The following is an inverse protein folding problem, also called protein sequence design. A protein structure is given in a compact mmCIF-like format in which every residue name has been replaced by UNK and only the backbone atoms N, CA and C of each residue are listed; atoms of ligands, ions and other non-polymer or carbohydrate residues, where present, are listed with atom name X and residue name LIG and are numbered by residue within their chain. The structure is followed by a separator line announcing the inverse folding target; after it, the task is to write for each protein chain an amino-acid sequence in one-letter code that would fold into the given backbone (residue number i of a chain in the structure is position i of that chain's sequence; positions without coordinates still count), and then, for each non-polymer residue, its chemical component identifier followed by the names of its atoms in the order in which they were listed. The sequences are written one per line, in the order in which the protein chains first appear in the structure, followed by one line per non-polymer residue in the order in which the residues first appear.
data_IF_440714737475
#
_entry.id   IF_440714737475
#
_cell.length_a   1.000
_cell.length_b   1.000
_cell.length_c   1.000
_cell.angle_alpha   90.00
_cell.angle_beta   90.00
_cell.angle_gamma   90.00
#
_symmetry.space_group_name_H-M   'P 1'
#
loop_
_entity.id
_entity.type
_entity.pdbx_description
1 polymer ?
#
# COMPACT_ATOMS: atom_id res chain seq x y z
N UNK A 1 -26.70 18.90 5.52
CA UNK A 1 -25.29 18.48 4.72
C UNK A 1 -24.52 19.10 5.29
N UNK A 2 -23.24 18.65 5.53
CA UNK A 2 -21.63 18.92 5.50
C UNK A 2 -21.17 19.13 4.49
N UNK A 3 -20.41 20.32 4.26
CA UNK A 3 -20.37 20.75 3.41
C UNK A 3 -18.80 21.09 3.53
N UNK A 4 -17.46 20.52 2.93
CA UNK A 4 -16.14 20.78 3.28
C UNK A 4 -15.76 21.18 2.14
N UNK A 5 -15.17 22.68 1.75
CA UNK A 5 -14.67 23.24 0.51
C UNK A 5 -15.63 23.22 -0.58
N UNK A 6 -17.04 23.54 -0.69
CA UNK A 6 -17.97 23.23 -1.29
C UNK A 6 -18.64 22.21 -1.56
N UNK A 7 -17.78 20.82 -1.13
CA UNK A 7 -18.07 19.54 -1.67
C UNK A 7 -18.45 18.83 -0.55
N UNK A 8 -19.69 18.04 -0.49
CA UNK A 8 -20.71 16.85 -0.36
C UNK A 8 -20.00 15.67 0.09
N UNK A 9 -20.22 15.10 1.33
CA UNK A 9 -19.73 13.69 1.65
C UNK A 9 -20.39 12.67 -0.20
N UNK A 10 -21.10 12.85 -0.32
CA UNK A 10 -21.15 12.00 -1.50
C UNK A 10 -19.97 12.27 -3.00
N UNK A 11 -19.64 13.85 -3.38
CA UNK A 11 -18.66 14.06 -3.95
C UNK A 11 -17.57 13.38 -3.64
N UNK A 12 -16.86 13.61 -2.64
CA UNK A 12 -15.62 12.79 -1.79
C UNK A 12 -15.61 11.66 -2.33
N UNK A 13 -16.59 10.42 -2.07
CA UNK A 13 -16.93 9.24 -2.25
C UNK A 13 -17.02 8.59 -3.99
N UNK A 14 -17.69 9.66 -4.37
CA UNK A 14 -17.43 8.92 -6.28
C UNK A 14 -16.49 9.33 -6.68
N UNK A 15 -15.54 10.32 -6.07
CA UNK A 15 -14.06 10.39 -6.73
C UNK A 15 -12.90 9.31 -6.31
N UNK A 16 -13.42 8.68 -4.95
CA UNK A 16 -12.65 7.13 -5.07
C UNK A 16 -13.12 6.27 -5.57
N UNK A 17 -11.66 5.29 -6.29
CA UNK A 17 -11.76 3.69 -6.36
C UNK A 17 -13.12 3.09 -5.83
N UNK A 18 -13.43 2.13 -6.70
CA UNK A 18 -15.01 1.85 -5.86
C UNK A 18 -15.03 0.41 -4.97
N UNK A 19 -13.75 -0.18 -5.47
CA UNK A 19 -13.29 -1.71 -4.44
C UNK A 19 -12.58 -0.55 -3.14
N UNK A 20 -12.67 0.92 -3.14
CA UNK A 20 -11.97 1.31 -1.63
C UNK A 20 -13.35 1.29 -0.85
N UNK A 21 -14.24 1.36 -1.30
CA UNK A 21 -15.62 1.57 -0.52
C UNK A 21 -15.98 0.47 0.07
N UNK A 22 -15.66 -0.06 1.56
CA UNK A 22 -16.01 -1.34 1.98
C UNK A 22 -17.19 -1.51 1.68
N UNK A 23 -17.86 -2.68 1.97
CA UNK A 23 -19.51 -2.87 1.89
C UNK A 23 -20.11 -2.50 2.88
N UNK A 24 -19.58 -2.37 4.16
CA UNK A 24 -20.42 -2.28 5.50
C UNK A 24 -20.56 -0.64 5.37
N UNK A 25 -19.83 0.31 4.64
CA UNK A 25 -19.91 1.69 4.27
C UNK A 25 -20.78 1.83 3.48
N UNK A 26 -20.88 1.02 2.10
CA UNK A 26 -22.17 0.94 1.18
C UNK A 26 -23.07 1.13 2.03
N UNK A 27 -24.00 -0.10 2.63
CA UNK A 27 -24.87 -0.26 3.78
C UNK A 27 -24.96 0.66 4.50
N UNK A 28 -23.95 1.19 5.19
CA UNK A 28 -24.56 2.63 6.04
C UNK A 28 -24.72 3.85 5.49
N UNK A 29 -24.34 4.13 3.95
CA UNK A 29 -24.72 5.43 2.98
C UNK A 29 -26.37 4.91 2.61
N UNK A 30 -26.48 3.56 2.36
CA UNK A 30 -27.91 3.62 1.49
C UNK A 30 -28.48 3.42 2.94
N UNK A 31 -28.54 3.07 3.96
CA UNK A 31 -29.17 3.60 5.11
C UNK A 31 -29.60 4.90 5.50
N UNK A 32 -28.85 5.26 5.40
CA UNK A 32 -28.68 7.24 5.47
C UNK A 32 -29.03 7.68 3.55
N UNK A 33 -29.90 7.33 3.25
CA UNK A 33 -30.27 7.62 1.99
C UNK A 33 -29.21 8.47 1.19
N UNK A 34 -27.66 7.95 1.14
CA UNK A 34 -26.70 8.01 0.17
C UNK A 34 -26.55 7.15 -0.70
N UNK A 35 -26.87 7.15 -1.93
CA UNK A 35 -26.58 6.38 -3.33
C UNK A 35 -25.44 6.86 -3.93
N UNK A 36 -24.23 6.07 -4.13
CA UNK A 36 -23.49 6.51 -5.06
C UNK A 36 -23.68 5.93 -6.31
N UNK A 37 -23.20 6.62 -7.62
CA UNK A 37 -23.94 6.26 -8.83
C UNK A 37 -23.42 4.52 -9.24
N UNK A 38 -23.80 3.69 -9.83
CA UNK A 38 -23.57 2.51 -10.33
C UNK A 38 -21.87 2.02 -10.54
N UNK A 39 -21.49 1.14 -9.87
CA UNK A 39 -20.18 0.72 -10.15
C UNK A 39 -20.42 0.23 -11.61
N UNK A 40 -19.24 0.61 -12.78
CA UNK A 40 -18.59 0.65 -13.98
C UNK A 40 -17.70 -0.75 -14.10
N UNK A 41 -18.14 -1.57 -14.54
CA UNK A 41 -17.20 -2.69 -14.40
C UNK A 41 -16.54 -3.14 -15.56
N UNK A 42 -15.39 -3.46 -15.61
CA UNK A 42 -14.56 -3.35 -17.08
C UNK A 42 -13.38 -4.64 -16.96
N UNK A 43 -13.53 -5.65 -18.43
CA UNK A 43 -12.69 -6.62 -18.30
C UNK A 43 -11.13 -6.35 -17.58
N UNK A 44 -10.80 -7.18 -16.49
CA UNK A 44 -9.30 -7.29 -15.66
C UNK A 44 -9.78 -6.71 -14.86
N UNK A 45 -11.78 -6.42 -14.24
CA UNK A 45 -11.56 -6.08 -12.66
C UNK A 45 -11.66 -7.32 -11.84
N UNK A 46 -11.33 -7.16 -10.30
CA UNK A 46 -11.41 -8.36 -9.69
C UNK A 46 -12.70 -7.98 -8.74
N UNK A 47 -13.53 -8.90 -8.39
CA UNK A 47 -14.82 -8.97 -8.02
C UNK A 47 -15.21 -9.87 -7.22
N UNK A 48 -16.12 -9.44 -6.11
CA UNK A 48 -16.45 -10.65 -5.21
C UNK A 48 -17.95 -11.05 -5.34
N UNK A 49 -18.70 -12.03 -4.87
CA UNK A 49 -20.43 -11.70 -4.34
C UNK A 49 -19.96 -10.88 -3.15
N UNK A 50 -21.53 -10.33 -3.72
CA UNK A 50 -21.82 -9.36 -2.34
C UNK A 50 -22.77 -10.09 -1.09
N UNK A 51 -22.42 -10.11 0.26
CA UNK A 51 -22.54 -9.82 1.46
C UNK A 51 -24.20 -10.63 1.71
N UNK A 52 -25.34 -9.66 0.67
CA UNK A 52 -26.46 -9.77 0.60
C UNK A 52 -26.76 -10.68 0.21
N UNK A 53 -26.11 -11.46 -0.73
CA UNK A 53 -26.31 -12.43 -2.42
C UNK A 53 -26.59 -13.57 -1.38
N UNK A 54 -27.46 -14.48 -0.92
CA UNK A 54 -27.43 -16.01 -0.53
C UNK A 54 -27.75 -16.71 -1.92
N UNK A 55 -28.80 -16.05 -2.91
CA UNK A 55 -29.31 -17.19 -3.89
C UNK A 55 -28.85 -16.17 -5.09
N UNK A 56 -27.75 -16.62 -6.08
CA UNK A 56 -27.67 -15.90 -7.18
C UNK A 56 -28.49 -15.99 -8.43
N UNK A 57 -28.74 -14.95 -8.96
CA UNK A 57 -29.42 -15.08 -10.10
C UNK A 57 -29.55 -16.05 -11.16
N UNK A 58 -28.12 -16.70 -10.96
CA UNK A 58 -27.90 -17.30 -12.28
C UNK A 58 -27.20 -19.09 -11.82
N UNK A 59 -27.80 -18.80 -10.72
CA UNK A 59 -26.80 -19.69 -9.70
C UNK A 59 -25.68 -19.31 -9.38
N UNK A 60 -24.73 -20.45 -8.21
CA UNK A 60 -23.67 -20.43 -7.46
C UNK A 60 -22.07 -20.64 -9.09
N UNK A 61 -23.03 -21.59 -9.74
CA UNK A 61 -22.17 -22.42 -10.98
C UNK A 61 -20.39 -22.55 -10.36
N UNK A 62 -20.84 -23.51 -9.42
CA UNK A 62 -19.44 -23.85 -8.76
C UNK A 62 -18.79 -22.82 -8.21
N UNK A 63 -18.65 -21.09 -8.03
CA UNK A 63 -18.32 -20.33 -6.97
C UNK A 63 -18.61 -20.31 -5.54
N UNK A 64 -18.34 -19.89 -4.83
CA UNK A 64 -18.81 -19.62 -3.65
C UNK A 64 -19.17 -18.16 -3.34
N UNK A 65 -19.69 -18.30 -1.74
CA UNK A 65 -19.65 -16.67 -1.38
C UNK A 65 -18.48 -15.88 -1.26
N UNK A 66 -17.27 -16.77 -0.69
CA UNK A 66 -16.30 -15.64 -0.71
C UNK A 66 -15.27 -15.67 -1.79
N UNK A 67 -16.05 -16.58 -2.90
CA UNK A 67 -15.33 -16.47 -4.46
C UNK A 67 -14.75 -15.16 -4.41
N UNK A 68 -13.55 -15.07 -4.86
CA UNK A 68 -13.02 -13.57 -5.68
C UNK A 68 -12.72 -14.35 -7.07
N UNK A 69 -13.20 -13.92 -7.88
CA UNK A 69 -12.68 -13.69 -9.33
C UNK A 69 -12.95 -12.65 -10.46
N UNK A 70 -12.24 -12.82 -11.53
CA UNK A 70 -11.85 -11.46 -12.53
C UNK A 70 -12.29 -11.80 -13.41
N UNK A 71 -13.25 -10.15 -13.93
CA UNK A 71 -14.22 -9.75 -15.22
C UNK A 71 -13.58 -10.41 -16.44
N UNK A 72 -13.91 -11.49 -17.01
CA UNK A 72 -13.59 -11.66 -18.63
C UNK A 72 -14.24 -10.89 -19.76
N UNK A 73 -15.75 -10.85 -19.43
CA UNK A 73 -16.75 -10.16 -20.40
C UNK A 73 -17.62 -9.49 -19.62
N UNK A 74 -17.25 -8.28 -20.27
CA UNK A 74 -18.62 -7.13 -19.87
C UNK A 74 -19.45 -7.52 -21.22
N UNK A 75 -21.01 -8.35 -20.94
CA UNK A 75 -21.80 -8.45 -22.06
C UNK A 75 -22.74 -7.67 -22.19
N UNK A 76 -22.93 -6.90 -21.33
CA UNK A 76 -23.95 -5.38 -21.17
C UNK A 76 -23.85 -5.05 -19.73
N UNK A 77 -24.50 -3.67 -19.39
CA UNK A 77 -24.64 -3.22 -18.26
C UNK A 77 -25.02 -4.03 -16.90
N UNK A 78 -25.76 -4.89 -16.89
CA UNK A 78 -26.03 -5.75 -15.63
C UNK A 78 -25.33 -7.42 -15.73
N UNK A 79 -25.03 -7.47 -16.64
CA UNK A 79 -24.32 -9.17 -17.14
C UNK A 79 -22.69 -9.04 -17.40
N UNK A 80 -22.46 -9.85 -16.37
CA UNK A 80 -20.75 -10.17 -16.08
C UNK A 80 -20.51 -11.80 -16.91
N UNK A 81 -19.06 -11.89 -17.71
CA UNK A 81 -18.76 -13.43 -17.06
C UNK A 81 -17.35 -13.01 -16.49
N UNK A 82 -17.44 -13.78 -15.45
CA UNK A 82 -16.18 -13.75 -14.46
C UNK A 82 -15.54 -15.44 -13.97
N UNK A 83 -14.08 -14.97 -14.30
CA UNK A 83 -13.60 -16.77 -14.35
C UNK A 83 -13.11 -16.61 -12.39
N UNK A 84 -13.53 -17.21 -12.14
CA UNK A 84 -13.83 -17.78 -10.62
C UNK A 84 -12.30 -19.15 -10.74
N UNK A 85 -11.85 -19.02 -9.39
CA UNK A 85 -11.14 -20.93 -9.31
C UNK A 85 -11.68 -22.11 -9.45
N UNK A 86 -13.26 -21.52 -9.55
CA UNK A 86 -13.81 -22.85 -9.51
C UNK A 86 -14.58 -23.09 -11.09
N UNK A 87 -14.01 -22.21 -12.10
CA UNK A 87 -14.77 -21.89 -13.63
C UNK A 87 -15.01 -20.72 -13.77
N UNK A 88 -15.80 -20.54 -14.73
CA UNK A 88 -16.49 -19.84 -15.32
C UNK A 88 -17.66 -19.24 -14.90
N UNK A 89 -18.27 -18.32 -14.60
CA UNK A 89 -19.60 -18.16 -14.14
C UNK A 89 -19.88 -16.20 -14.84
N UNK A 90 -21.45 -16.80 -15.41
CA UNK A 90 -22.46 -15.67 -15.69
C UNK A 90 -22.80 -14.86 -13.96
N UNK A 91 -22.80 -13.83 -13.65
CA UNK A 91 -23.04 -12.98 -13.01
C UNK A 91 -23.89 -11.59 -13.25
N UNK A 92 -24.65 -11.20 -12.32
CA UNK A 92 -25.26 -9.78 -12.09
C UNK A 92 -24.12 -8.55 -11.62
N UNK A 93 -23.97 -7.90 -12.43
CA UNK A 93 -23.23 -6.20 -11.88
C UNK A 93 -23.58 -5.79 -10.37
N UNK A 94 -25.46 -6.23 -10.32
CA UNK A 94 -25.57 -6.09 -8.87
C UNK A 94 -25.56 -6.42 -7.73
N UNK A 95 -25.04 -8.02 -8.11
CA UNK A 95 -24.83 -9.16 -7.24
C UNK A 95 -23.30 -9.43 -6.55
N UNK A 96 -22.68 -8.37 -7.61
CA UNK A 96 -20.71 -8.50 -7.17
C UNK A 96 -20.33 -6.68 -6.44
N UNK A 97 -19.86 -6.78 -6.35
CA UNK A 97 -18.84 -5.66 -5.83
C UNK A 97 -17.32 -5.76 -6.53
N UNK A 98 -16.69 -4.44 -6.68
CA UNK A 98 -15.04 -4.93 -6.76
C UNK A 98 -14.10 -4.84 -5.49
N UNK A 99 -13.34 -5.66 -5.23
CA UNK A 99 -12.05 -5.83 -4.56
C UNK A 99 -10.85 -5.67 -5.06
N UNK A 100 -10.16 -4.91 -3.93
CA UNK A 100 -8.61 -4.35 -4.25
C UNK A 100 -7.86 -5.54 -4.87
N UNK A 101 -7.50 -5.43 -6.08
CA UNK A 101 -6.59 -6.42 -6.67
C UNK A 101 -4.91 -6.80 -6.43
N UNK A 102 -4.52 -8.04 -6.70
CA UNK A 102 -3.23 -8.13 -6.02
C UNK A 102 -2.42 -8.55 -7.20
N UNK A 103 -1.83 -7.76 -6.96
CA UNK A 103 -0.19 -6.86 -8.28
C UNK A 103 1.05 -8.23 -7.92
N UNK A 104 1.91 -8.01 -9.08
CA UNK A 104 3.14 -8.86 -9.38
C UNK A 104 3.71 -7.79 -8.73
N UNK A 105 4.55 -8.18 -7.63
CA UNK A 105 5.63 -7.97 -7.10
C UNK A 105 5.54 -7.83 -5.33
N UNK A 106 3.96 -8.10 -5.17
CA UNK A 106 3.40 -7.96 -3.79
C UNK A 106 3.53 -8.77 -2.82
N UNK A 107 4.30 -8.66 -1.81
CA UNK A 107 4.01 -9.48 -0.52
C UNK A 107 2.64 -9.79 -0.52
N UNK A 108 2.46 -11.23 -0.05
CA UNK A 108 1.51 -12.03 -0.01
C UNK A 108 1.43 -13.31 1.10
N UNK A 109 0.09 -13.60 1.81
CA UNK A 109 0.01 -14.62 2.82
C UNK A 109 -1.61 -15.04 2.80
N UNK A 110 -1.42 -16.57 3.51
CA UNK A 110 -2.75 -16.94 3.68
C UNK A 110 -3.76 -16.49 4.98
N UNK A 111 -4.85 -15.66 4.35
CA UNK A 111 -5.60 -15.19 5.63
C UNK A 111 -5.72 -16.22 6.50
N UNK A 112 -6.19 -15.92 7.54
CA UNK A 112 -6.22 -16.47 8.80
C UNK A 112 -7.25 -17.52 8.43
N UNK A 113 -8.38 -17.44 8.19
CA UNK A 113 -9.97 -18.61 8.20
C UNK A 113 -9.46 -19.45 7.26
N UNK A 114 -8.20 -19.79 7.12
CA UNK A 114 -7.76 -20.74 5.49
C UNK A 114 -7.54 -22.05 6.30
N UNK A 115 -8.21 -22.80 6.33
CA UNK A 115 -7.77 -24.63 7.12
C UNK A 115 -7.04 -24.83 5.87
N UNK A 116 -7.59 -25.09 4.93
CA UNK A 116 -6.99 -26.02 3.74
C UNK A 116 -6.79 -25.12 2.25
N UNK A 117 -5.55 -24.61 1.59
CA UNK A 117 -6.01 -24.19 0.46
C UNK A 117 -6.39 -24.60 -0.52
N UNK A 118 -7.10 -23.88 -1.44
CA UNK A 118 -7.62 -25.18 -2.77
C UNK A 118 -6.36 -25.76 -3.70
N UNK A 119 -5.32 -25.05 -3.77
CA UNK A 119 -4.07 -26.16 -4.01
C UNK A 119 -3.40 -26.75 -3.48
N UNK A 120 -3.55 -26.97 -2.64
CA UNK A 120 -2.94 -27.16 -1.44
C UNK A 120 -1.55 -26.59 -0.92
N UNK A 121 -0.96 -27.20 0.59
CA UNK A 121 -0.05 -26.63 1.22
C UNK A 121 1.03 -26.52 0.22
N UNK A 122 1.77 -27.69 -0.14
CA UNK A 122 2.68 -27.72 -0.98
C UNK A 122 3.82 -27.68 -0.05
N UNK A 123 4.27 -28.38 1.04
CA UNK A 123 5.47 -27.67 1.73
C UNK A 123 5.04 -26.18 2.26
N UNK A 124 3.92 -25.21 2.16
CA UNK A 124 4.05 -24.29 2.88
C UNK A 124 3.38 -23.85 4.09
N UNK A 125 3.84 -23.00 4.79
CA UNK A 125 2.90 -23.06 6.37
C UNK A 125 2.07 -21.89 6.31
N UNK A 126 1.26 -21.51 7.23
CA UNK A 126 0.15 -20.10 7.15
C UNK A 126 1.12 -19.27 7.41
N UNK A 127 2.06 -19.10 7.73
CA UNK A 127 3.10 -18.28 8.36
C UNK A 127 3.61 -17.43 6.95
N UNK A 128 3.57 -18.60 5.70
CA UNK A 128 4.49 -18.24 5.01
C UNK A 128 4.23 -17.08 4.17
N UNK A 129 5.70 -16.05 4.09
CA UNK A 129 5.57 -14.89 3.07
C UNK A 129 5.62 -15.39 1.78
N UNK A 130 4.83 -14.74 0.30
CA UNK A 130 5.40 -15.39 -0.68
C UNK A 130 5.20 -14.01 -1.40
N UNK A 131 5.90 -13.97 -2.45
CA UNK A 131 5.57 -12.77 -3.47
C UNK A 131 4.68 -12.79 -4.81
N UNK A 132 4.22 -12.28 -5.35
CA UNK A 132 2.84 -12.60 -6.66
C UNK A 132 4.00 -12.50 -7.40
N UNK A 133 4.18 -13.50 -8.30
CA UNK A 133 4.65 -13.43 -9.29
C UNK A 133 4.21 -12.77 -11.27
N UNK A 134 3.27 -13.22 -10.92
CA UNK A 134 1.81 -12.82 -12.00
C UNK A 134 0.45 -13.14 -11.71
N UNK A 135 -0.67 -12.92 -12.38
CA UNK A 135 -2.04 -13.52 -12.45
C UNK A 135 -2.42 -13.98 -13.61
N UNK A 136 -2.13 -14.91 -13.78
CA UNK A 136 -2.62 -15.57 -14.47
C UNK A 136 -3.98 -15.32 -15.53
N UNK A 137 -4.20 -15.33 -16.43
CA UNK A 137 -5.45 -15.36 -17.55
C UNK A 137 -6.86 -15.25 -16.52
N UNK A 138 -6.62 -16.12 -16.16
CA UNK A 138 -7.95 -16.68 -15.20
C UNK A 138 -8.50 -16.04 -14.18
N UNK A 139 -7.68 -15.70 -13.65
CA UNK A 139 -6.97 -14.61 -12.23
C UNK A 139 -6.78 -15.66 -11.61
N UNK A 140 -6.33 -16.90 -11.47
CA UNK A 140 -4.99 -18.05 -10.68
C UNK A 140 -4.06 -16.51 -10.38
N UNK A 141 -3.63 -16.68 -8.98
CA UNK A 141 -2.65 -15.93 -8.65
C UNK A 141 -0.93 -17.39 -8.82
N UNK A 142 0.03 -16.51 -9.26
CA UNK A 142 1.16 -17.53 -9.02
C UNK A 142 2.25 -17.11 -8.36
N UNK A 143 2.46 -17.20 -6.92
CA UNK A 143 3.03 -17.09 -5.88
C UNK A 143 4.56 -17.75 -5.80
N UNK A 144 5.51 -16.92 -5.43
CA UNK A 144 6.70 -17.65 -5.35
C UNK A 144 7.25 -17.40 -3.80
N UNK A 145 7.86 -18.50 -2.74
CA UNK A 145 8.56 -18.66 -2.19
C UNK A 145 9.66 -18.85 -1.75
N UNK A 146 10.55 -18.34 -1.13
CA UNK A 146 12.02 -18.46 -1.12
C UNK A 146 12.33 -20.08 -1.20
N UNK A 147 13.40 -19.93 -1.85
CA UNK A 147 13.34 -21.73 -2.11
C UNK A 147 12.73 -22.86 -2.65
N UNK A 148 11.51 -22.20 -3.95
CA UNK A 148 10.88 -22.83 -4.35
C UNK A 148 11.06 -22.72 -6.08
N UNK A 149 11.13 -23.40 -6.65
CA UNK A 149 11.23 -23.58 -8.29
C UNK A 149 10.47 -23.33 -9.26
N UNK A 150 9.03 -22.85 -8.24
CA UNK A 150 7.91 -22.71 -9.65
C UNK A 150 7.25 -21.79 -8.34
N UNK A 151 6.46 -21.37 -9.34
CA UNK A 151 5.04 -20.44 -8.94
C UNK A 151 4.35 -21.46 -8.21
N UNK A 152 3.99 -21.31 -6.82
CA UNK A 152 3.06 -22.12 -5.89
C UNK A 152 1.40 -21.31 -6.76
N UNK A 153 0.14 -21.96 -6.88
CA UNK A 153 -0.83 -21.98 -7.82
C UNK A 153 -1.70 -21.26 -6.21
N UNK A 154 -2.30 -19.77 -6.21
CA UNK A 154 -2.94 -19.79 -5.04
C UNK A 154 -3.81 -19.19 -5.56
N UNK A 155 -5.76 -19.81 -4.44
CA UNK A 155 -6.70 -18.74 -4.84
C UNK A 155 -6.90 -17.24 -4.59
N UNK A 156 -7.24 -16.22 -5.03
CA UNK A 156 -6.78 -15.17 -4.71
C UNK A 156 -7.88 -14.77 -3.31
N UNK A 157 -8.78 -15.74 -3.27
CA UNK A 157 -10.12 -15.28 -2.06
C UNK A 157 -9.42 -16.26 -0.62
N UNK A 158 -8.04 -16.64 -0.80
CA UNK A 158 -7.46 -16.89 0.37
C UNK A 158 -6.32 -16.66 0.78
N UNK A 159 -5.90 -15.49 -0.31
CA UNK A 159 -4.82 -14.41 -0.29
C UNK A 159 -4.70 -13.46 0.42
N UNK A 160 -4.25 -12.66 1.12
CA UNK A 160 -3.90 -11.32 1.90
C UNK A 160 -3.07 -10.68 1.60
N UNK A 161 -3.16 -9.07 1.30
CA UNK A 161 -1.30 -8.67 1.08
C UNK A 161 -1.12 -8.32 2.51
N UNK A 162 0.64 -8.79 2.61
CA UNK A 162 1.26 -8.65 4.20
C UNK A 162 1.32 -6.94 4.40
N UNK A 163 1.06 -6.90 5.43
CA UNK A 163 1.06 -5.22 6.54
C UNK A 163 2.36 -5.22 6.50
N UNK A 164 3.32 -4.51 6.26
CA UNK A 164 4.63 -4.71 6.25
C UNK A 164 5.23 -3.26 6.99
N UNK A 165 4.02 -2.27 6.82
CA UNK A 165 4.17 -1.16 7.60
C UNK A 165 3.34 -0.05 8.43
N UNK A 166 3.63 0.44 9.42
CA UNK A 166 2.67 1.69 9.75
C UNK A 166 2.94 2.92 9.75
N UNK A 167 1.92 3.97 9.89
CA UNK A 167 2.12 5.00 10.19
C UNK A 167 3.19 5.51 11.23
N UNK A 168 3.88 6.47 11.30
CA UNK A 168 4.48 6.57 11.56
C UNK A 168 6.04 6.12 11.48
N UNK A 169 6.14 5.47 10.77
CA UNK A 169 7.25 4.27 10.50
C UNK A 169 8.65 5.03 9.59
N UNK A 170 9.57 4.91 10.19
CA UNK A 170 10.64 5.34 9.17
C UNK A 170 11.28 4.33 8.51
N UNK A 171 10.73 5.15 7.17
CA UNK A 171 11.74 4.41 5.64
C UNK A 171 12.61 5.16 5.03
N UNK A 172 13.12 4.02 4.27
CA UNK A 172 13.98 4.77 3.04
C UNK A 172 13.83 4.05 1.65
N UNK A 173 13.84 5.27 0.92
CA UNK A 173 13.43 4.82 -0.52
C UNK A 173 14.43 4.02 -1.09
N UNK A 174 14.25 2.94 -1.58
CA UNK A 174 15.42 1.99 -2.11
C UNK A 174 16.50 2.54 -3.27
N UNK A 175 17.42 2.88 -2.86
CA UNK A 175 18.75 3.45 -3.56
C UNK A 175 19.35 3.43 -4.61
N UNK A 176 18.41 1.79 -5.10
CA UNK A 176 18.59 1.22 -6.38
C UNK A 176 17.52 1.56 -7.43
N UNK A 177 16.33 1.73 -6.67
CA UNK A 177 15.60 2.36 -7.11
C UNK A 177 15.07 3.16 -8.67
N UNK A 178 15.00 2.97 -9.24
CA UNK A 178 15.18 3.90 -10.95
C UNK A 178 13.83 3.64 -11.52
N UNK A 179 12.76 3.38 -11.07
CA UNK A 179 10.92 3.39 -11.33
C UNK A 179 10.22 3.06 -10.33
N UNK A 180 9.08 3.84 -10.06
CA UNK A 180 8.20 3.94 -9.14
C UNK A 180 6.52 3.65 -10.03
N UNK A 181 5.89 2.60 -9.32
CA UNK A 181 4.84 2.49 -9.99
C UNK A 181 3.74 3.86 -9.74
N UNK A 182 4.04 4.39 -9.08
CA UNK A 182 3.63 5.71 -9.02
C UNK A 182 3.80 6.82 -9.90
N UNK A 183 4.87 6.79 -10.30
CA UNK A 183 6.25 7.56 -10.23
C UNK A 183 6.98 8.17 -9.63
N UNK A 184 8.46 8.58 -10.01
CA UNK A 184 9.24 9.51 -8.42
C UNK A 184 9.20 10.78 -8.63
N UNK A 185 8.76 11.34 -9.74
CA UNK A 185 8.80 12.77 -9.44
C UNK A 185 9.62 13.79 -8.97
N UNK A 186 9.83 14.35 -7.93
CA UNK A 186 11.11 15.20 -7.34
C UNK A 186 11.72 14.11 -6.44
N UNK A 187 11.04 12.95 -6.23
CA UNK A 187 11.99 11.96 -5.53
C UNK A 187 13.50 11.39 -5.68
N UNK A 188 14.16 11.62 -4.57
CA UNK A 188 15.56 11.06 -4.70
C UNK A 188 15.79 9.32 -4.11
N UNK A 189 16.12 8.15 -4.68
CA UNK A 189 16.45 7.41 -4.30
C UNK A 189 17.56 7.16 -3.06
N UNK A 190 17.35 6.42 -1.92
CA UNK A 190 17.89 6.67 -1.09
C UNK A 190 17.63 7.54 0.06
N UNK A 191 16.15 8.31 0.26
CA UNK A 191 15.80 9.41 1.09
C UNK A 191 14.81 8.55 1.88
N UNK A 192 15.24 9.42 3.07
CA UNK A 192 14.55 8.75 4.28
C UNK A 192 13.15 9.87 4.55
N UNK A 193 12.11 9.08 4.53
CA UNK A 193 11.17 9.89 4.94
C UNK A 193 9.94 9.17 5.67
N UNK A 194 8.97 9.59 6.56
CA UNK A 194 7.78 9.08 7.88
C UNK A 194 6.43 8.45 6.74
N UNK A 195 5.98 7.15 6.99
CA UNK A 195 4.66 6.74 6.33
C UNK A 195 3.41 7.83 7.07
N UNK A 196 3.42 8.70 6.34
CA UNK A 196 2.59 9.44 6.75
C UNK A 196 0.34 8.93 6.58
N UNK A 197 0.77 8.21 6.19
CA UNK A 197 -0.82 7.30 5.18
C UNK A 197 -0.70 5.93 4.65
N UNK A 198 -1.42 4.86 4.73
CA UNK A 198 -1.41 3.67 4.86
C UNK A 198 -3.16 3.44 4.13
N UNK A 199 -2.75 3.60 2.28
CA UNK A 199 -4.07 3.37 1.68
C UNK A 199 -4.96 2.29 2.24
N UNK A 200 -6.02 1.91 1.36
CA UNK A 200 -7.46 0.96 1.63
C UNK A 200 -5.84 -0.41 0.58
N UNK A 201 -5.69 -0.25 -0.31
CA UNK A 201 -4.87 -0.75 -1.20
C UNK A 201 -3.40 -1.52 -0.54
N UNK A 202 -2.73 -0.78 0.58
CA UNK A 202 -1.83 -0.66 1.21
C UNK A 202 -0.33 -0.15 0.54
N UNK A 203 -0.58 1.09 -0.58
CA UNK A 203 -0.07 1.50 -0.56
C UNK A 203 0.22 2.74 0.04
N UNK A 204 1.69 3.23 0.11
CA UNK A 204 1.87 4.39 0.93
C UNK A 204 1.82 5.68 0.33
N UNK A 205 1.73 7.02 1.66
CA UNK A 205 2.30 8.31 1.45
C UNK A 205 3.03 8.53 1.87
N UNK A 206 4.19 9.07 1.48
CA UNK A 206 5.48 9.20 2.22
C UNK A 206 5.50 10.47 2.74
N UNK A 207 5.69 11.16 3.82
CA UNK A 207 6.42 12.67 4.13
C UNK A 207 7.96 12.21 3.88
N UNK A 208 8.28 13.52 3.32
CA UNK A 208 9.66 13.85 3.04
C UNK A 208 9.75 15.34 3.10
N UNK A 209 10.58 15.61 4.18
CA UNK A 209 11.06 17.05 4.67
C UNK A 209 10.89 17.86 3.27
N UNK A 210 11.61 17.35 2.42
CA UNK A 210 11.91 18.54 1.18
C UNK A 210 10.86 18.52 0.61
N UNK A 211 9.75 17.79 0.05
CA UNK A 211 9.00 18.09 -0.56
C UNK A 211 7.31 19.12 -0.14
N UNK A 212 6.55 19.64 -0.87
CA UNK A 212 5.54 20.28 -0.04
C UNK A 212 4.01 19.28 0.30
N UNK A 213 4.29 17.86 -0.78
CA UNK A 213 3.25 16.68 -0.57
C UNK A 213 3.60 15.28 -0.77
N UNK A 214 3.10 14.43 -0.06
CA UNK A 214 3.65 13.32 0.16
C UNK A 214 3.24 12.33 -0.88
N UNK A 215 4.71 11.76 -0.97
CA UNK A 215 4.53 10.97 -1.77
C UNK A 215 4.21 9.33 -2.16
N UNK A 216 3.71 9.22 -3.19
CA UNK A 216 2.92 7.79 -3.43
C UNK A 216 3.49 6.79 -3.98
N UNK A 217 3.87 5.74 -3.04
CA UNK A 217 4.73 4.20 -3.29
C UNK A 217 3.83 2.97 -3.01
N UNK A 218 4.67 2.55 -3.35
CA UNK A 218 4.82 0.88 -3.02
C UNK A 218 5.74 0.61 -1.70
N UNK A 219 4.71 -0.27 -0.93
CA UNK A 219 5.78 -1.08 0.60
C UNK A 219 6.93 -1.83 -0.46
N UNK A 220 7.07 -2.26 -0.85
CA UNK A 220 8.28 -3.04 -2.09
C UNK A 220 9.14 -1.78 -2.51
N UNK A 221 9.11 -0.83 -2.74
CA UNK A 221 9.44 0.54 -2.93
C UNK A 221 10.68 1.41 -1.90
N UNK A 222 10.37 0.69 -0.40
CA UNK A 222 10.81 1.28 0.21
C UNK A 222 11.68 0.25 1.22
N UNK A 223 12.30 0.57 2.23
CA UNK A 223 12.72 -0.36 3.36
C UNK A 223 13.03 0.21 4.53
N UNK A 224 12.42 -0.76 5.94
CA UNK A 224 12.61 0.22 6.87
C UNK A 224 13.99 0.91 7.54
N UNK A 225 13.99 1.94 8.18
CA UNK A 225 14.69 2.63 8.74
C UNK A 225 15.02 2.49 10.73
N UNK A 226 16.29 2.85 11.23
CA UNK A 226 16.12 3.09 12.46
C UNK A 226 15.80 4.54 12.51
N UNK A 227 14.38 5.05 13.17
CA UNK A 227 14.43 6.08 13.53
C UNK A 227 15.18 7.03 14.20
N UNK A 228 15.15 8.42 13.72
CA UNK A 228 16.04 9.53 14.87
C UNK A 228 15.17 9.79 15.76
N UNK A 229 15.59 10.00 16.95
CA UNK A 229 15.03 10.35 18.50
C UNK A 229 15.62 11.37 18.93
N UNK A 230 14.52 12.73 19.51
CA UNK A 230 15.14 13.62 20.09
C UNK A 230 16.33 13.36 21.22
N UNK A 231 17.36 14.20 21.18
CA UNK A 231 18.15 13.75 22.17
C UNK A 231 18.92 13.01 21.18
N UNK A 232 19.05 11.96 20.08
CA UNK A 232 20.06 11.48 19.35
C UNK A 232 21.20 12.38 18.90
N UNK A 233 22.93 11.98 19.46
CA UNK A 233 23.95 12.73 18.60
C UNK A 233 23.86 12.49 17.26
N UNK A 234 24.11 13.62 16.76
CA UNK A 234 24.23 13.61 15.09
C UNK A 234 25.20 14.34 14.09
N UNK A 235 25.80 14.00 12.76
CA UNK A 235 26.43 14.38 12.28
C UNK A 235 26.50 13.96 10.77
N UNK A 236 26.75 15.05 9.71
CA UNK A 236 26.57 14.97 8.34
C UNK A 236 27.45 13.78 7.93
N UNK A 237 26.83 12.87 7.10
CA UNK A 237 27.52 11.29 6.78
C UNK A 237 28.31 12.09 5.84
N UNK A 238 29.86 11.11 5.76
CA UNK A 238 30.59 11.42 5.26
C UNK A 238 30.89 11.36 3.58
N UNK A 239 29.59 10.72 3.22
CA UNK A 239 29.23 10.97 1.39
C UNK A 239 28.46 11.75 1.33
N UNK A 240 27.87 12.46 2.23
CA UNK A 240 27.21 13.73 1.58
C UNK A 240 28.07 14.80 1.52
N UNK A 241 28.14 15.28 -0.19
CA UNK A 241 28.89 16.46 -1.02
C UNK A 241 28.41 17.59 -0.45
N UNK A 242 26.97 17.70 -0.58
CA UNK A 242 25.92 18.99 -0.14
C UNK A 242 24.85 18.72 0.99
N UNK A 243 24.57 18.84 1.96
CA UNK A 243 23.27 18.84 2.60
C UNK A 243 22.25 19.46 1.80
N UNK A 244 20.74 18.73 1.87
CA UNK A 244 19.96 19.78 0.98
C UNK A 244 19.27 20.92 1.69
N UNK A 245 19.60 20.84 3.23
CA UNK A 245 19.54 22.38 4.02
C UNK A 245 20.78 23.27 3.95
N UNK A 246 21.74 23.00 2.78
CA UNK A 246 23.01 23.39 3.11
C UNK A 246 23.80 23.64 4.21
N UNK A 247 25.14 23.65 4.12
CA UNK A 247 26.37 23.64 5.30
C UNK A 247 25.70 24.19 6.63
N UNK A 248 25.41 25.91 6.19
CA UNK A 248 25.33 26.55 6.90
C UNK A 248 26.69 27.50 7.97
N UNK A 249 27.87 26.69 7.37
CA UNK A 249 28.89 27.10 8.04
C UNK A 249 29.16 25.51 8.76
N UNK A 250 28.74 24.75 9.08
CA UNK A 250 28.82 22.94 9.26
C UNK A 250 29.93 21.95 8.50
N UNK A 251 30.45 21.14 9.09
CA UNK A 251 31.06 20.19 8.57
C UNK A 251 30.58 19.07 8.76
N UNK A 252 31.18 18.10 8.35
CA UNK A 252 31.32 16.22 8.75
C UNK A 252 31.55 16.36 9.96
N UNK A 253 32.54 16.99 10.85
CA UNK A 253 32.97 17.13 11.90
C UNK A 253 32.25 17.93 13.33
N UNK A 254 31.12 18.48 12.42
CA UNK A 254 30.41 19.25 13.62
C UNK A 254 29.03 18.31 13.72
N UNK A 255 29.23 17.77 15.39
CA UNK A 255 28.48 17.25 15.85
C UNK A 255 27.33 17.61 16.90
N UNK A 256 26.01 17.79 16.60
CA UNK A 256 25.17 18.77 17.07
C UNK A 256 23.97 17.43 17.71
N UNK A 257 22.95 17.83 18.58
CA UNK A 257 21.94 16.60 19.64
C UNK A 257 20.75 17.19 18.55
N UNK A 258 19.80 16.37 18.16
CA UNK A 258 17.94 16.39 17.94
C UNK A 258 17.64 16.74 19.00
N UNK A 259 17.06 18.64 18.67
CA UNK A 259 15.96 19.11 19.45
C UNK A 259 14.76 18.81 19.47
N UNK A 260 14.32 18.71 17.94
CA UNK A 260 13.37 18.55 17.53
C UNK A 260 12.69 17.77 16.26
N UNK A 261 11.89 17.00 16.34
CA UNK A 261 11.65 16.49 14.73
C UNK A 261 10.44 16.37 14.32
N UNK A 262 10.11 17.50 13.10
CA UNK A 262 8.73 18.06 11.98
C UNK A 262 8.11 16.22 12.19
N UNK A 263 6.84 16.71 10.97
CA UNK A 263 5.71 15.92 10.94
C UNK A 263 6.52 14.90 9.90
N UNK A 264 7.27 16.07 8.76
CA UNK A 264 7.97 15.38 7.72
C UNK A 264 8.96 15.10 7.99
N UNK A 265 9.74 14.08 9.30
CA UNK A 265 10.72 13.90 9.26
C UNK A 265 11.88 14.87 9.59
N UNK A 266 11.89 16.51 8.98
CA UNK A 266 13.11 17.12 9.21
C UNK A 266 13.72 17.44 10.30
N UNK A 267 14.91 17.03 10.89
CA UNK A 267 15.76 17.12 12.00
C UNK A 267 16.02 18.99 12.07
N UNK A 268 15.66 19.09 13.51
CA UNK A 268 15.90 20.38 14.27
C UNK A 268 17.23 20.07 14.95
N UNK A 269 18.25 20.68 15.20
CA UNK A 269 19.77 19.91 15.12
C UNK A 269 20.28 21.15 16.30
N UNK A 270 20.31 21.14 17.43
CA UNK A 270 21.44 22.38 18.42
C UNK A 270 22.90 21.65 18.25
N UNK A 271 23.42 22.69 17.78
CA UNK A 271 25.24 22.52 17.90
C UNK A 271 25.73 23.63 18.55
N UNK A 272 26.93 23.34 19.49
CA UNK A 272 27.33 24.22 20.06
C UNK A 272 27.79 25.56 19.54
N UNK A 273 27.08 26.51 20.01
CA UNK A 273 28.00 28.20 19.56
C UNK A 273 27.52 28.48 18.48
N UNK A 274 26.14 28.03 18.26
CA UNK A 274 25.19 28.33 17.14
C UNK A 274 24.00 29.25 17.57
N UNK A 275 23.54 30.45 17.05
CA UNK A 275 22.85 31.28 17.43
C UNK A 275 21.37 30.86 17.23
N UNK A 276 21.41 29.69 16.18
CA UNK A 276 20.28 29.19 16.06
C UNK A 276 20.09 28.01 15.54
N UNK A 277 19.23 26.79 15.83
CA UNK A 277 19.12 25.21 15.36
C UNK A 277 19.30 25.26 13.76
N UNK A 278 19.88 23.97 13.51
CA UNK A 278 20.45 23.65 12.47
C UNK A 278 19.44 22.85 11.78
N UNK A 279 18.92 22.85 10.55
CA UNK A 279 17.57 22.25 9.67
C UNK A 279 18.70 20.97 9.26
N UNK A 280 18.05 20.05 8.72
CA UNK A 280 19.01 19.00 8.33
C UNK A 280 17.76 17.91 8.19
N UNK A 281 18.06 17.45 6.47
CA UNK A 281 17.26 16.30 5.73
C UNK A 281 17.64 15.16 6.49
N UNK A 282 16.71 14.17 6.67
CA UNK A 282 17.63 12.41 7.77
C UNK A 282 18.47 11.80 6.96
N UNK A 283 18.54 12.11 6.09
CA UNK A 283 19.20 11.18 4.86
C UNK A 283 20.24 12.29 4.28
N UNK A 284 20.80 13.18 5.22
CA UNK A 284 22.30 13.60 4.64
C UNK A 284 22.71 13.27 6.50
N UNK A 285 21.95 12.90 7.37
CA UNK A 285 22.35 12.50 8.80
C UNK A 285 23.06 11.23 9.39
N UNK A 286 23.84 11.05 9.82
CA UNK A 286 24.08 9.54 10.77
C UNK A 286 24.01 9.93 12.50
N UNK A 287 23.84 9.17 13.26
CA UNK A 287 23.91 8.26 14.50
C UNK A 287 25.59 8.51 14.78
N UNK A 288 25.94 9.55 15.67
CA UNK A 288 27.17 8.85 16.45
C UNK A 288 27.34 8.28 17.32
N UNK A 289 27.81 7.26 17.20
CA UNK A 289 28.01 6.13 18.56
C UNK A 289 29.16 6.66 19.35
N UNK A 290 28.81 6.38 20.72
CA UNK A 290 29.87 7.18 21.69
C UNK A 290 30.45 5.45 21.49
N UNK A 291 32.09 5.80 20.89
CA UNK A 291 33.18 4.83 21.12
C UNK A 291 33.54 4.91 22.65
N UNK A 292 32.79 3.65 23.46
CA UNK A 292 33.41 3.75 24.41
C UNK A 292 34.86 2.86 24.83
#
# INVERSE_FOLDING_TARGET
MLLLNGKTLRDFLEALPREWISEDLMEALVNRGVHLSPTIFEVGDWVKFKRSVTTPTHGWQGAKHKSVGFVQTVVDRDNLIVSFCSGEAGVLANEVLKVIPLDRGQHVQLKGDVKEPRFGWRGQSRDSIGTVLCVDDDGILRVGFPGASRGWKADPAEMERVEEFKVGDWVRIRPTLTTAKHGLGSVTPGSIGIVYCIRPDNSLLLELSYLPNPWHCEPEEVEPVDPFKIGDRVCVKRSVAEPRYAWGGETHHSVGRISEIENDGLLIIEIPNRPIPWQADPSDMEKVEDFK
#
